data_IF_484203229573
#
_entry.id   IF_484203229573
#
_cell.length_a   1.000
_cell.length_b   1.000
_cell.length_c   1.000
_cell.angle_alpha   90.00
_cell.angle_beta   90.00
_cell.angle_gamma   90.00
#
_symmetry.space_group_name_H-M   'P 1'
#
loop_
_entity.id
_entity.type
_entity.pdbx_description
1 polymer ?
#
# COMPACT_ATOMS: atom_id res chain seq x y z
N UNK A 1 4.95 9.91 3.96
CA UNK A 1 3.37 10.45 3.43
C UNK A 1 2.44 8.53 3.61
N UNK A 2 1.67 8.64 4.54
CA UNK A 2 1.17 7.50 5.16
C UNK A 2 0.45 6.81 4.37
N UNK A 3 -0.56 7.49 3.11
CA UNK A 3 -1.46 7.31 2.05
C UNK A 3 -0.66 6.23 1.64
N UNK A 4 0.48 6.69 0.97
CA UNK A 4 1.10 5.48 -0.25
C UNK A 4 1.57 4.74 0.76
N UNK A 5 1.78 4.32 2.15
CA UNK A 5 2.16 2.98 2.85
C UNK A 5 0.65 2.51 2.63
N UNK A 6 -0.17 2.84 3.09
CA UNK A 6 -1.48 2.08 2.66
C UNK A 6 -1.83 1.59 1.89
N UNK A 7 -1.66 2.56 0.28
CA UNK A 7 -1.76 1.71 -1.26
C UNK A 7 -0.93 1.28 -1.26
N UNK A 8 0.21 0.90 -1.25
CA UNK A 8 1.24 0.23 -1.27
C UNK A 8 1.35 -1.23 -0.60
N UNK A 9 1.05 -1.22 0.64
CA UNK A 9 0.56 -2.24 1.42
C UNK A 9 -0.55 -3.14 0.64
N UNK A 10 -2.13 -2.25 0.80
CA UNK A 10 -2.81 -2.96 -0.36
C UNK A 10 -2.33 -3.70 -1.61
N UNK A 11 -1.86 -2.85 -2.32
CA UNK A 11 -0.96 -3.65 -3.66
C UNK A 11 -0.49 -5.21 -3.62
N UNK A 12 0.99 -5.00 -2.64
CA UNK A 12 0.82 -6.16 -1.91
C UNK A 12 0.36 -7.67 -1.87
N UNK A 13 -1.24 -6.96 -1.10
CA UNK A 13 -1.84 -7.96 -0.96
C UNK A 13 -2.94 -8.25 -2.14
N UNK A 14 -2.93 -7.52 -3.27
CA UNK A 14 -3.36 -8.06 -4.73
C UNK A 14 -2.77 -8.56 -5.52
N UNK A 15 -1.30 -8.91 -4.99
CA UNK A 15 -0.34 -9.20 -6.32
C UNK A 15 0.15 -10.92 -5.01
N UNK A 16 0.01 -11.01 -4.15
CA UNK A 16 0.49 -11.76 -3.45
C UNK A 16 -0.75 -12.88 -3.36
N UNK A 17 -0.37 -14.81 -3.25
CA UNK A 17 -1.33 -15.48 -3.33
C UNK A 17 -2.30 -15.93 -2.09
N UNK A 18 -1.64 -15.15 -0.80
CA UNK A 18 -2.73 -15.09 0.06
C UNK A 18 -1.89 -13.83 1.12
N UNK A 19 -3.22 -13.50 1.97
CA UNK A 19 -2.85 -12.90 3.08
C UNK A 19 -1.07 -13.02 4.09
N UNK A 20 -1.27 -14.46 4.03
CA UNK A 20 -0.28 -14.25 5.10
C UNK A 20 0.98 -13.77 4.78
N UNK A 21 1.27 -14.41 3.46
CA UNK A 21 2.30 -14.26 2.57
C UNK A 21 2.72 -12.76 2.45
N UNK A 22 1.43 -12.03 2.13
CA UNK A 22 1.03 -10.66 1.83
C UNK A 22 1.94 -9.82 3.54
N UNK A 23 1.49 -10.02 4.56
CA UNK A 23 2.05 -9.68 5.96
C UNK A 23 3.89 -10.11 6.08
N UNK A 24 4.19 -10.99 5.39
CA UNK A 24 5.66 -11.53 5.59
C UNK A 24 6.49 -10.45 4.50
N UNK A 25 5.95 -10.16 3.74
CA UNK A 25 6.73 -9.06 2.51
C UNK A 25 6.33 -7.90 2.77
N UNK A 26 5.22 -7.22 3.16
CA UNK A 26 5.46 -6.27 3.89
C UNK A 26 6.11 -5.98 5.20
N UNK A 27 6.44 -6.88 6.17
CA UNK A 27 6.90 -6.71 7.77
C UNK A 27 8.56 -6.25 6.91
N UNK A 28 9.02 -7.39 6.18
CA UNK A 28 10.61 -7.38 5.54
C UNK A 28 10.68 -6.32 5.20
N UNK A 29 10.05 -5.67 4.10
CA UNK A 29 9.82 -4.43 3.13
C UNK A 29 10.11 -3.12 4.18
N UNK A 30 9.33 -3.35 4.97
CA UNK A 30 9.24 -2.36 5.90
C UNK A 30 10.37 -2.33 6.54
N UNK A 31 10.65 -3.06 7.25
CA UNK A 31 12.47 -3.42 8.54
C UNK A 31 12.96 -3.46 7.70
N UNK A 32 13.65 -3.50 6.54
CA UNK A 32 14.06 -3.59 5.59
C UNK A 32 14.87 -1.65 5.07
N UNK A 33 13.72 -1.16 4.71
CA UNK A 33 13.69 -0.03 3.78
C UNK A 33 13.00 1.23 4.86
N UNK A 34 12.20 0.95 5.57
CA UNK A 34 11.72 1.77 6.16
C UNK A 34 12.46 2.70 7.36
N UNK A 35 12.56 3.95 7.41
CA UNK A 35 13.26 4.60 8.33
C UNK A 35 13.15 4.74 9.77
N UNK A 36 11.54 4.12 10.06
CA UNK A 36 10.91 3.85 11.02
C UNK A 36 10.55 2.07 10.95
N UNK A 37 11.33 1.58 10.09
CA UNK A 37 11.17 0.32 10.48
C UNK A 37 11.31 -0.66 12.26
N UNK A 38 10.60 -1.22 12.15
CA UNK A 38 10.69 -2.59 13.74
C UNK A 38 9.77 -1.46 14.73
N UNK A 39 9.86 -0.80 14.33
CA UNK A 39 8.62 -0.23 15.68
C UNK A 39 6.97 -0.67 15.89
N UNK A 40 6.62 -0.36 16.89
CA UNK A 40 5.33 -0.80 16.83
C UNK A 40 4.19 -0.75 16.46
N UNK A 41 4.23 1.08 15.76
CA UNK A 41 3.63 1.69 14.96
C UNK A 41 3.72 1.05 13.15
N UNK A 42 4.72 0.79 13.35
CA UNK A 42 4.79 -0.08 11.95
C UNK A 42 3.79 -1.55 11.62
N UNK A 43 3.92 -1.82 13.05
CA UNK A 43 3.20 -3.35 13.07
C UNK A 43 1.85 -2.92 12.55
N UNK A 44 1.31 -1.94 13.75
CA UNK A 44 -0.21 -1.48 13.75
C UNK A 44 -0.34 -1.11 12.37
N UNK A 45 0.41 -0.95 11.30
CA UNK A 45 -0.30 0.09 10.15
C UNK A 45 -0.37 -1.16 9.31
N UNK A 46 0.65 -2.02 9.26
CA UNK A 46 1.00 -3.32 7.84
C UNK A 46 -0.36 -3.73 8.86
N UNK A 47 -0.90 -4.32 9.65
CA UNK A 47 -1.83 -4.94 10.48
C UNK A 47 -3.86 -4.37 9.71
N UNK A 48 -3.62 -3.39 9.94
CA UNK A 48 -4.45 -2.07 9.47
C UNK A 48 -4.72 -2.57 8.41
N UNK A 49 -3.76 -2.59 6.95
CA UNK A 49 -3.53 -3.38 6.04
C UNK A 49 -4.41 -4.11 5.38
N UNK A 50 -4.32 -5.16 6.39
CA UNK A 50 -5.18 -6.34 6.14
C UNK A 50 -6.35 -6.31 6.98
N UNK A 51 -6.96 -5.41 7.67
CA UNK A 51 -8.04 -4.94 8.02
C UNK A 51 -8.51 -4.84 9.83
N UNK A 52 -7.29 -4.91 10.47
CA UNK A 52 -7.16 -4.91 12.12
C UNK A 52 -7.19 -3.34 12.25
N UNK A 53 -8.49 -3.12 13.34
CA UNK A 53 -9.41 -1.57 13.66
C UNK A 53 -9.70 -0.90 12.24
N UNK A 54 -9.98 -1.50 11.39
CA UNK A 54 -10.89 -1.60 10.63
C UNK A 54 -12.06 -1.61 10.42
N UNK A 55 -13.27 -1.12 9.84
CA UNK A 55 -14.87 -2.24 9.94
C UNK A 55 -14.65 -2.83 8.36
N UNK A 56 -15.82 -3.54 8.28
CA UNK A 56 -15.99 -3.72 7.08
C UNK A 56 -16.18 -2.92 5.57
N UNK A 57 -16.28 -2.96 4.68
CA UNK A 57 -16.00 -2.08 3.39
C UNK A 57 -16.99 -3.26 2.29
N UNK A 58 -18.14 -2.74 2.18
CA UNK A 58 -19.44 -3.07 1.17
C UNK A 58 -18.99 -2.81 -0.13
N UNK A 59 -19.36 -2.89 -1.65
CA UNK A 59 -19.38 -4.26 -1.98
C UNK A 59 -18.19 -5.39 -1.45
N UNK A 60 -18.28 -6.68 -1.59
CA UNK A 60 -17.41 -7.70 -0.98
C UNK A 60 -16.62 -7.41 -2.55
N UNK A 61 -15.58 -7.92 -2.42
CA UNK A 61 -14.49 -7.85 -3.59
C UNK A 61 -13.27 -9.16 -3.62
N UNK A 62 -13.23 -9.55 -5.14
CA UNK A 62 -11.96 -10.60 -5.10
C UNK A 62 -10.62 -9.87 -4.67
N UNK A 63 -10.01 -10.73 -3.71
CA UNK A 63 -8.76 -10.60 -3.15
C UNK A 63 -9.39 -10.20 -2.18
N UNK A 64 -10.12 -8.88 -1.79
CA UNK A 64 -9.71 -8.47 -0.36
C UNK A 64 -10.95 -8.77 0.19
N UNK A 65 -12.25 -9.21 0.18
CA UNK A 65 -13.58 -9.65 0.47
C UNK A 65 -14.35 -8.50 1.69
N UNK A 66 -14.18 -8.60 2.42
CA UNK A 66 -14.71 -7.27 3.27
C UNK A 66 -13.27 -5.91 3.96
N UNK A 67 -12.28 -6.44 3.35
CA UNK A 67 -11.28 -5.07 3.51
C UNK A 67 -11.11 -4.12 2.69
N UNK A 68 -10.89 -2.74 3.37
CA UNK A 68 -11.10 -1.68 2.94
C UNK A 68 -10.33 -1.64 1.19
N UNK A 69 -10.95 -1.24 0.02
CA UNK A 69 -10.13 -1.47 -1.09
C UNK A 69 -9.41 0.04 -1.09
N UNK A 70 -8.38 0.30 -2.15
CA UNK A 70 -7.50 1.55 -2.41
C UNK A 70 -7.17 1.17 -4.22
N UNK A 71 -8.06 1.95 -4.81
CA UNK A 71 -7.28 2.18 -6.11
C UNK A 71 -6.27 2.99 -6.61
N UNK A 72 -5.45 2.27 -7.25
CA UNK A 72 -4.35 3.76 -7.83
C UNK A 72 -5.09 4.80 -8.83
N UNK A 73 -6.25 4.70 -9.22
CA UNK A 73 -6.85 5.79 -9.33
C UNK A 73 -7.94 7.26 -8.75
N UNK A 74 -7.78 6.28 -7.36
CA UNK A 74 -8.14 7.58 -6.68
C UNK A 74 -6.85 8.12 -5.53
N UNK A 75 -5.60 7.60 -5.63
CA UNK A 75 -4.58 7.90 -5.45
C UNK A 75 -3.94 9.17 -6.11
N UNK A 76 -4.31 8.85 -7.65
CA UNK A 76 -4.04 9.90 -8.31
C UNK A 76 -4.35 11.15 -8.64
N UNK A 77 -5.49 11.18 -8.19
CA UNK A 77 -6.26 12.58 -7.54
C UNK A 77 -5.83 13.07 -6.37
N UNK A 78 -5.76 12.14 -5.47
CA UNK A 78 -5.70 12.73 -4.31
C UNK A 78 -4.28 13.08 -3.89
N UNK A 79 -3.23 12.30 -4.25
CA UNK A 79 -1.90 12.41 -4.14
C UNK A 79 -0.94 13.94 -4.73
N UNK A 80 -2.20 14.50 -5.53
CA UNK A 80 -1.60 15.49 -7.21
C UNK A 80 -0.40 14.15 -7.64
N UNK A 81 -0.64 13.05 -7.93
CA UNK A 81 0.37 12.26 -8.44
C UNK A 81 1.64 12.60 -9.24
N UNK A 82 0.91 13.27 -10.30
CA UNK A 82 1.84 13.59 -11.07
C UNK A 82 3.18 14.53 -10.69
N UNK A 83 3.25 15.38 -10.02
CA UNK A 83 3.90 16.15 -9.06
C UNK A 83 5.27 15.31 -7.99
N UNK A 84 4.54 14.36 -7.06
CA UNK A 84 5.03 12.81 -6.62
C UNK A 84 6.23 11.93 -7.52
N UNK A 85 5.37 11.63 -8.70
CA UNK A 85 6.21 10.67 -9.91
C UNK A 85 7.32 11.86 -10.41
N UNK A 86 7.00 13.16 -10.54
CA UNK A 86 8.00 14.62 -11.14
C UNK A 86 9.46 14.19 -9.78
N UNK A 87 9.16 14.01 -8.84
CA UNK A 87 9.66 14.12 -7.56
C UNK A 87 10.97 12.71 -7.39
N UNK A 88 10.36 11.73 -7.41
CA UNK A 88 10.23 10.26 -7.14
C UNK A 88 10.84 9.76 -8.21
N UNK A 89 9.91 9.44 -9.65
CA UNK A 89 10.39 8.40 -10.68
C UNK A 89 10.81 9.66 -12.01
N UNK A 90 12.26 10.43 -12.07
CA UNK A 90 12.21 10.44 -12.63
C UNK A 90 12.86 10.20 -14.26
N UNK A 91 12.97 9.31 -14.19
CA UNK A 91 13.61 7.83 -15.45
C UNK A 91 12.27 7.76 -16.09
N UNK A 92 11.02 7.71 -15.94
CA UNK A 92 9.67 7.71 -16.44
C UNK A 92 9.49 8.62 -17.56
N UNK A 93 10.27 9.81 -17.45
CA UNK A 93 9.95 10.56 -18.74
C UNK A 93 10.78 9.78 -19.64
N UNK A 94 11.77 9.80 -19.33
CA UNK A 94 12.86 9.07 -20.66
C UNK A 94 12.15 8.21 -21.81
N UNK A 95 11.49 7.18 -21.40
CA UNK A 95 10.73 6.28 -22.20
C UNK A 95 9.46 6.82 -23.10
N UNK A 96 9.54 7.84 -23.19
CA UNK A 96 7.94 8.08 -23.72
C UNK A 96 8.36 9.58 -24.58
N UNK A 97 9.45 9.58 -24.69
CA UNK A 97 10.31 10.96 -25.97
C UNK A 97 10.60 10.29 -27.06
#
# INVERSE_FOLDING_TARGET
>A
HNYLRMLWGKKIVEWTRDPQTALEWMIYLNNKYGLDGSDPNSYTGITWILGRYDRAWGPERPIFGLVRYMSTDNARRKIRLKKYLERYAPEIKKSQS
#
